data_IF_856947581485
#
_entry.id   IF_856947581485
#
_cell.length_a   1.000
_cell.length_b   1.000
_cell.length_c   1.000
_cell.angle_alpha   90.00
_cell.angle_beta   90.00
_cell.angle_gamma   90.00
#
_symmetry.space_group_name_H-M   'P 1'
#
loop_
_entity.id
_entity.type
_entity.pdbx_description
1 polymer ?
#
# COMPACT_ATOMS: atom_id res chain seq x y z
N UNK A 1 13.55 7.84 -16.34
CA UNK A 1 12.80 9.01 -15.35
C UNK A 1 12.90 7.81 -14.09
N UNK A 2 13.61 7.51 -13.32
CA UNK A 2 13.31 7.30 -11.97
C UNK A 2 12.49 8.63 -11.19
N UNK A 3 11.44 8.35 -10.77
CA UNK A 3 10.54 9.04 -10.23
C UNK A 3 11.38 9.12 -8.65
N UNK A 4 11.42 10.17 -7.69
CA UNK A 4 12.21 10.02 -6.14
C UNK A 4 11.40 9.89 -5.47
N UNK A 5 11.20 8.34 -5.35
CA UNK A 5 10.68 7.79 -4.69
C UNK A 5 11.46 7.34 -3.73
N UNK A 6 11.11 8.38 -2.77
CA UNK A 6 11.96 8.58 -1.26
C UNK A 6 10.95 7.58 -0.03
N UNK A 7 11.45 6.15 -0.73
CA UNK A 7 11.32 5.02 0.31
C UNK A 7 11.19 5.47 2.00
N UNK A 8 10.01 6.62 2.15
CA UNK A 8 10.10 6.94 3.98
C UNK A 8 9.64 6.62 4.86
N UNK A 9 10.58 5.19 5.44
CA UNK A 9 10.14 4.17 6.10
C UNK A 9 9.98 5.25 7.68
N UNK A 10 8.62 4.77 8.12
CA UNK A 10 8.16 5.54 9.41
C UNK A 10 9.03 4.16 9.87
N UNK A 11 9.95 4.97 10.85
CA UNK A 11 11.31 4.79 11.35
C UNK A 11 10.68 3.51 12.63
N UNK A 12 9.69 4.77 13.35
CA UNK A 12 8.84 4.16 14.59
C UNK A 12 7.89 2.65 14.33
N UNK A 13 8.05 2.72 12.98
CA UNK A 13 7.05 1.36 12.86
C UNK A 13 8.44 -0.46 12.16
N UNK A 14 9.51 0.11 12.73
CA UNK A 14 10.85 -0.60 12.87
C UNK A 14 11.25 -1.63 13.89
N UNK A 15 11.14 -0.78 14.79
CA UNK A 15 10.97 -1.18 16.17
C UNK A 15 10.29 -2.21 16.78
N UNK A 16 8.43 -2.69 16.40
CA UNK A 16 8.48 -3.58 16.54
C UNK A 16 8.20 -5.01 15.67
N UNK A 17 8.49 -4.43 14.52
CA UNK A 17 9.15 -5.84 13.15
C UNK A 17 10.40 -6.12 13.51
N UNK A 18 11.62 -5.50 13.97
CA UNK A 18 12.42 -5.94 14.74
C UNK A 18 12.26 -6.85 16.00
N UNK A 19 11.50 -6.09 16.65
CA UNK A 19 11.14 -6.82 18.32
C UNK A 19 10.48 -8.65 17.73
N UNK A 20 9.46 -8.47 16.81
CA UNK A 20 8.68 -9.47 16.56
C UNK A 20 9.91 -10.34 15.90
N UNK A 21 10.93 -10.02 14.82
CA UNK A 21 11.16 -11.00 14.20
C UNK A 21 12.40 -12.04 15.51
N UNK A 22 13.20 -10.53 16.07
CA UNK A 22 14.10 -11.21 17.29
C UNK A 22 13.18 -12.27 18.18
N UNK A 23 12.22 -12.12 18.31
CA UNK A 23 11.63 -12.93 19.14
C UNK A 23 11.21 -14.29 18.50
N UNK A 24 11.02 -14.45 16.60
CA UNK A 24 10.99 -16.04 16.41
C UNK A 24 12.44 -16.72 16.44
N UNK A 25 13.47 -15.63 16.10
CA UNK A 25 14.75 -15.97 16.34
C UNK A 25 15.19 -16.81 17.58
N UNK A 26 14.67 -16.00 18.66
CA UNK A 26 15.17 -16.65 19.75
C UNK A 26 14.46 -18.01 20.34
N UNK A 27 12.90 -17.91 19.26
CA UNK A 27 11.92 -19.16 19.81
C UNK A 27 12.39 -20.52 18.95
N UNK A 28 13.02 -20.13 17.90
CA UNK A 28 14.13 -21.43 17.11
C UNK A 28 15.55 -21.57 17.60
N UNK A 29 15.91 -20.53 18.56
CA UNK A 29 17.14 -20.76 19.01
C UNK A 29 16.93 -21.83 20.19
N UNK A 30 15.92 -21.49 21.46
CA UNK A 30 15.03 -22.24 22.61
C UNK A 30 15.03 -23.99 22.22
N UNK A 31 14.37 -23.80 20.82
CA UNK A 31 13.68 -25.13 20.11
C UNK A 31 15.38 -25.89 19.94
N UNK A 32 16.72 -25.43 19.69
CA UNK A 32 17.36 -25.64 19.46
C UNK A 32 17.93 -26.50 18.15
N UNK A 33 17.73 -25.17 17.00
CA UNK A 33 17.27 -25.45 15.38
C UNK A 33 19.08 -24.96 14.98
N UNK A 34 19.81 -25.78 14.57
CA UNK A 34 21.22 -25.11 14.27
C UNK A 34 21.21 -23.40 13.07
N UNK A 35 19.86 -23.81 12.48
CA UNK A 35 20.09 -22.59 11.45
C UNK A 35 18.88 -21.35 11.94
N UNK A 36 18.81 -21.37 13.54
CA UNK A 36 17.83 -20.43 14.29
C UNK A 36 17.07 -19.10 13.12
N UNK A 37 18.69 -18.15 12.90
CA UNK A 37 18.41 -17.16 12.26
C UNK A 37 17.69 -17.47 10.71
N UNK A 38 17.72 -18.07 9.99
CA UNK A 38 17.32 -18.30 8.84
C UNK A 38 16.13 -18.66 8.96
N UNK A 39 15.83 -19.98 10.07
CA UNK A 39 14.23 -20.10 10.05
C UNK A 39 13.59 -19.00 10.77
N UNK A 40 13.58 -18.40 11.75
CA UNK A 40 13.69 -17.10 12.55
C UNK A 40 12.50 -16.17 11.49
N UNK A 41 14.01 -15.70 10.66
CA UNK A 41 13.70 -14.85 9.39
C UNK A 41 12.50 -15.40 8.43
N UNK A 42 12.73 -16.35 8.12
CA UNK A 42 11.92 -17.47 6.90
C UNK A 42 10.50 -17.43 7.36
N UNK A 43 10.25 -17.66 8.73
CA UNK A 43 8.91 -17.73 9.47
C UNK A 43 8.20 -15.94 9.53
N UNK A 44 9.28 -15.33 9.61
CA UNK A 44 8.48 -13.53 9.55
C UNK A 44 8.31 -13.22 7.86
N UNK A 45 9.05 -13.46 7.35
CA UNK A 45 8.52 -13.16 5.82
C UNK A 45 7.33 -14.15 5.51
N UNK A 46 7.33 -15.24 5.88
CA UNK A 46 5.79 -16.42 5.51
C UNK A 46 4.81 -15.56 6.28
N UNK A 47 5.16 -14.94 7.67
CA UNK A 47 3.91 -14.27 8.31
C UNK A 47 2.97 -13.27 7.72
N UNK A 48 4.57 -12.41 7.02
CA UNK A 48 3.75 -10.89 6.48
C UNK A 48 3.45 -11.02 5.51
N UNK A 49 3.52 -12.01 4.27
CA UNK A 49 3.41 -12.21 3.23
C UNK A 49 1.55 -12.74 3.25
N UNK A 50 1.06 -13.88 4.50
CA UNK A 50 -0.09 -14.59 4.43
C UNK A 50 -0.43 -13.32 5.27
N UNK A 51 -0.27 -12.41 5.81
CA UNK A 51 -1.09 -11.20 6.43
C UNK A 51 -1.73 -10.49 5.24
N UNK A 52 -0.60 -10.04 4.45
CA UNK A 52 -0.53 -9.00 3.44
C UNK A 52 -1.85 -9.79 2.32
N UNK A 53 -1.63 -10.72 1.94
CA UNK A 53 -1.91 -11.68 1.28
C UNK A 53 -3.29 -11.99 1.68
N UNK A 54 -3.89 -12.17 2.79
CA UNK A 54 -5.52 -12.52 3.22
C UNK A 54 -6.18 -11.08 3.48
N UNK A 55 -5.29 -9.92 4.12
CA UNK A 55 -5.87 -8.13 4.06
C UNK A 55 -6.07 -8.00 3.05
N UNK A 56 -5.37 -7.76 2.26
CA UNK A 56 -4.71 -7.39 0.90
C UNK A 56 -5.47 -7.78 -0.66
N UNK A 57 -6.22 -9.11 -0.33
CA UNK A 57 -6.70 -10.05 -1.28
C UNK A 57 -6.90 -8.67 -2.90
N UNK A 58 -8.42 -8.18 -2.36
CA UNK A 58 -8.88 -7.44 -3.28
C UNK A 58 -7.90 -6.30 -4.28
N UNK A 59 -6.69 -5.87 -3.69
CA UNK A 59 -5.67 -4.76 -4.02
C UNK A 59 -4.80 -5.48 -4.67
N UNK A 60 -5.00 -6.67 -4.32
CA UNK A 60 -3.32 -8.04 -5.29
C UNK A 60 -3.87 -7.77 -6.34
N UNK A 61 -5.69 -8.07 -6.63
CA UNK A 61 -6.09 -8.80 -8.20
C UNK A 61 -6.46 -7.36 -8.74
N UNK A 62 -7.02 -6.13 -8.22
CA UNK A 62 -6.47 -4.91 -8.76
C UNK A 62 -5.32 -4.54 -9.58
N UNK A 63 -3.78 -4.84 -8.74
CA UNK A 63 -2.91 -4.56 -8.84
C UNK A 63 -2.60 -5.62 -10.56
N UNK A 64 -3.02 -6.93 -10.04
CA UNK A 64 -2.71 -7.50 -11.32
C UNK A 64 -3.63 -7.32 -12.64
N UNK A 65 -4.92 -7.03 -12.54
CA UNK A 65 -5.66 -6.55 -13.93
C UNK A 65 -4.85 -4.73 -13.46
N UNK A 66 -4.23 -3.88 -13.48
CA UNK A 66 -3.47 -3.25 -13.88
C UNK A 66 -2.42 -3.71 -14.74
N UNK A 67 -1.66 -4.55 -14.21
CA UNK A 67 -0.23 -5.17 -15.10
C UNK A 67 -0.95 -5.42 -16.16
N UNK A 68 -2.03 -6.04 -16.32
CA UNK A 68 -2.60 -6.85 -17.85
C UNK A 68 -3.49 -5.96 -18.55
N UNK A 69 -3.88 -4.35 -17.95
CA UNK A 69 -4.33 -3.30 -18.99
C UNK A 69 -5.18 -2.94 -18.57
N UNK A 70 -6.04 -4.09 -17.75
CA UNK A 70 -7.36 -4.10 -17.63
C UNK A 70 -7.82 -2.89 -16.14
N UNK A 71 -7.79 -1.69 -16.43
CA UNK A 71 -8.18 -0.42 -15.83
C UNK A 71 -9.55 -0.49 -15.50
N UNK A 72 -10.14 -1.01 -16.24
CA UNK A 72 -11.86 -0.83 -15.96
C UNK A 72 -12.13 -1.73 -15.16
N UNK A 73 -11.55 -3.08 -14.76
CA UNK A 73 -12.17 -3.92 -14.13
C UNK A 73 -10.84 -3.53 -12.30
N UNK A 74 -9.95 -3.23 -12.54
CA UNK A 74 -8.93 -2.91 -11.57
C UNK A 74 -9.77 -1.74 -10.46
N UNK A 75 -10.74 -1.02 -11.01
CA UNK A 75 -11.15 0.07 -10.28
C UNK A 75 -12.13 -0.39 -9.06
N UNK A 76 -13.09 -1.09 -9.57
CA UNK A 76 -13.90 -1.71 -8.21
C UNK A 76 -13.41 -2.77 -7.86
N UNK A 77 -12.44 -3.43 -7.44
CA UNK A 77 -11.18 -3.98 -6.88
C UNK A 77 -10.56 -3.32 -6.02
N UNK A 78 -9.81 -1.96 -6.19
CA UNK A 78 -9.50 -1.18 -5.40
C UNK A 78 -10.77 -0.69 -4.83
N UNK A 79 -11.63 -0.10 -4.83
CA UNK A 79 -13.03 0.29 -4.57
C UNK A 79 -13.42 -0.60 -2.84
N UNK A 80 -13.60 -1.57 -3.62
CA UNK A 80 -13.75 -2.69 -2.33
C UNK A 80 -12.63 -3.14 -1.44
N UNK A 81 -10.64 -3.03 -1.61
CA UNK A 81 -10.04 -2.56 -0.54
C UNK A 81 -10.11 -1.60 -0.18
N UNK A 82 -10.67 -0.42 -1.07
CA UNK A 82 -10.56 0.76 0.22
C UNK A 82 -11.91 0.66 1.23
N UNK A 83 -13.08 0.01 1.22
CA UNK A 83 -14.24 0.22 1.75
C UNK A 83 -13.40 -0.90 2.88
N UNK A 84 -13.14 -1.84 2.41
CA UNK A 84 -12.68 -3.01 3.39
C UNK A 84 -12.16 -2.11 4.57
N UNK A 85 -11.36 -1.38 4.35
CA UNK A 85 -9.57 -0.86 4.88
C UNK A 85 -10.60 0.39 5.92
N UNK A 86 -11.32 0.73 5.10
CA UNK A 86 -12.26 2.19 5.81
C UNK A 86 -13.39 1.40 6.52
N UNK A 87 -13.67 0.47 6.60
CA UNK A 87 -14.58 -0.34 7.57
C UNK A 87 -13.67 -0.70 8.97
N UNK A 88 -12.53 -1.07 8.46
CA UNK A 88 -11.26 -1.59 9.40
C UNK A 88 -10.19 -0.60 9.74
N UNK A 89 -10.56 0.35 10.05
CA UNK A 89 -9.41 1.35 10.02
C UNK A 89 -8.19 1.21 11.12
N UNK A 90 -8.15 0.32 12.13
CA UNK A 90 -7.24 -0.04 12.91
C UNK A 90 -6.31 -0.51 11.88
N UNK A 91 -6.67 -1.88 11.18
CA UNK A 91 -5.67 -2.52 10.27
C UNK A 91 -4.62 -1.62 9.49
N UNK A 92 -5.10 -0.28 8.93
CA UNK A 92 -4.27 0.29 7.76
C UNK A 92 -3.46 1.22 8.99
N UNK A 93 -4.23 1.57 9.91
CA UNK A 93 -3.60 2.76 11.08
C UNK A 93 -2.26 2.04 12.02
N UNK A 94 -2.76 0.48 12.16
CA UNK A 94 -1.74 -0.50 12.75
C UNK A 94 -1.18 -1.03 11.80
N UNK A 95 -0.74 -0.89 11.00
CA UNK A 95 -0.39 -1.94 9.65
C UNK A 95 1.19 -2.22 9.91
N UNK A 96 1.71 -1.59 10.87
CA UNK A 96 3.61 -2.17 11.07
C UNK A 96 3.14 -3.28 12.20
N UNK A 97 1.97 -3.57 12.59
CA UNK A 97 1.60 -4.83 13.35
C UNK A 97 0.90 -5.78 12.64
N UNK A 98 -0.18 -5.31 12.26
CA UNK A 98 -1.22 -5.93 11.42
C UNK A 98 -0.69 -6.88 10.07
N UNK A 99 0.01 -6.34 9.19
CA UNK A 99 0.08 -6.32 8.09
C UNK A 99 1.89 -6.14 7.72
N UNK A 100 2.61 -5.98 8.47
CA UNK A 100 4.13 -5.92 8.76
C UNK A 100 4.71 -4.99 7.89
N UNK A 101 4.09 -3.97 7.68
CA UNK A 101 4.45 -3.19 6.57
C UNK A 101 5.12 -1.68 7.39
N UNK A 102 5.86 -1.52 6.70
CA UNK A 102 7.12 0.02 6.94
C UNK A 102 6.56 1.13 6.53
N UNK A 103 5.37 1.14 5.40
CA UNK A 103 4.99 1.78 4.34
C UNK A 103 4.79 2.89 5.06
N UNK A 104 5.13 4.59 4.52
CA UNK A 104 4.11 5.68 4.96
C UNK A 104 2.76 5.77 4.74
N UNK A 105 2.52 5.51 3.22
CA UNK A 105 1.59 5.32 2.41
C UNK A 105 0.65 4.27 2.80
N UNK A 106 -0.64 4.82 3.41
CA UNK A 106 -1.63 3.56 3.41
C UNK A 106 -2.10 3.40 2.60
N UNK A 107 -2.42 2.08 2.60
CA UNK A 107 -3.16 0.90 1.81
C UNK A 107 -4.54 1.73 1.23
N UNK A 108 -5.23 2.29 1.77
CA UNK A 108 -6.28 3.28 1.80
C UNK A 108 -5.80 4.62 0.71
N UNK A 109 -5.17 5.19 0.81
CA UNK A 109 -4.26 6.27 -0.07
C UNK A 109 -3.99 5.40 -0.99
N UNK A 110 -3.25 4.35 -0.71
CA UNK A 110 -2.90 3.94 -2.16
C UNK A 110 -3.88 3.50 -3.05
N UNK A 111 -4.75 2.87 -2.49
CA UNK A 111 -6.34 2.62 -3.27
C UNK A 111 -6.77 3.89 -4.18
N UNK A 112 -7.25 4.77 -3.43
CA UNK A 112 -7.37 6.35 -3.63
C UNK A 112 -6.60 6.58 -4.91
N UNK A 113 -5.73 6.47 -4.99
CA UNK A 113 -4.75 6.90 -5.88
C UNK A 113 -4.18 6.13 -7.35
N UNK A 114 -4.71 4.74 -7.09
CA UNK A 114 -4.86 3.32 -8.51
C UNK A 114 -5.79 3.83 -8.79
N UNK A 115 -7.01 4.36 -7.90
CA UNK A 115 -8.51 4.31 -8.85
C UNK A 115 -8.08 5.34 -9.85
N UNK A 116 -7.41 6.88 -9.25
CA UNK A 116 -7.44 8.03 -10.11
C UNK A 116 -6.42 7.68 -11.20
N UNK A 117 -5.61 6.96 -10.88
CA UNK A 117 -4.97 6.60 -11.89
C UNK A 117 -5.41 5.62 -12.70
N UNK A 118 -6.73 4.79 -12.78
CA UNK A 118 -7.36 3.90 -13.74
C UNK A 118 -7.99 4.64 -14.21
N UNK A 119 -8.64 5.71 -13.53
CA UNK A 119 -9.82 6.75 -14.17
C UNK A 119 -8.59 7.06 -15.37
N UNK A 120 -7.62 7.90 -15.51
CA UNK A 120 -6.87 8.52 -16.20
C UNK A 120 -6.09 7.83 -17.25
N UNK A 121 -5.89 6.32 -17.27
CA UNK A 121 -5.90 5.43 -18.44
C UNK A 121 -6.93 4.93 -18.94
N UNK A 122 -8.02 5.05 -18.62
CA UNK A 122 -9.46 4.99 -19.62
C UNK A 122 -10.20 6.16 -20.30
N UNK A 123 -9.55 7.34 -19.57
CA UNK A 123 -9.73 8.36 -20.72
C UNK A 123 -10.50 9.46 -19.72
N UNK A 124 -11.00 9.10 -18.24
CA UNK A 124 -12.01 9.62 -17.62
C UNK A 124 -11.44 10.54 -16.41
N UNK A 125 -11.02 11.55 -17.22
CA UNK A 125 -10.11 12.72 -16.54
C UNK A 125 -11.03 13.06 -15.43
N UNK A 126 -12.10 13.71 -15.78
CA UNK A 126 -13.09 14.33 -14.43
C UNK A 126 -12.74 13.09 -13.40
N UNK A 127 -12.79 11.99 -13.33
CA UNK A 127 -13.35 11.19 -12.46
C UNK A 127 -12.17 11.00 -11.82
N UNK A 128 -10.46 11.15 -12.49
CA UNK A 128 -9.50 11.01 -11.62
C UNK A 128 -8.71 12.10 -11.34
N UNK A 129 -9.06 13.69 -11.22
CA UNK A 129 -9.53 14.87 -10.96
C UNK A 129 -10.19 14.51 -9.51
N UNK A 130 -11.87 14.06 -9.71
CA UNK A 130 -12.10 13.67 -8.32
C UNK A 130 -11.70 13.07 -7.52
N UNK A 131 -11.47 11.67 -7.81
CA UNK A 131 -10.45 10.76 -6.67
C UNK A 131 -9.35 11.63 -6.34
N UNK A 132 -8.41 12.37 -6.85
CA UNK A 132 -7.21 12.88 -6.24
C UNK A 132 -7.68 13.91 -5.88
N UNK A 133 -8.95 14.61 -5.66
CA UNK A 133 -8.94 15.91 -4.66
C UNK A 133 -9.48 14.75 -3.52
N UNK A 134 -10.14 13.90 -3.51
CA UNK A 134 -10.64 13.03 -2.54
C UNK A 134 -9.42 12.54 -1.38
N UNK A 135 -8.59 12.51 -2.22
CA UNK A 135 -7.33 11.74 -1.93
C UNK A 135 -6.77 13.01 -0.84
N UNK A 136 -6.82 14.04 -1.28
CA UNK A 136 -6.05 15.51 -0.32
C UNK A 136 -7.30 15.89 0.60
N UNK A 137 -8.85 14.94 0.44
CA UNK A 137 -9.51 15.81 1.55
C UNK A 137 -8.94 14.60 2.87
N UNK A 138 -8.66 13.41 2.46
CA UNK A 138 -8.56 12.38 3.38
C UNK A 138 -6.83 12.28 4.21
N UNK A 139 -6.03 12.82 3.17
CA UNK A 139 -4.83 12.49 3.10
C UNK A 139 -4.08 13.83 2.79
N UNK A 140 -3.95 15.20 3.30
CA UNK A 140 -3.88 16.37 3.25
C UNK A 140 -2.56 16.72 2.59
N UNK A 141 -1.61 15.96 3.12
CA UNK A 141 -0.17 15.72 3.10
C UNK A 141 0.10 14.83 1.96
N UNK A 142 -0.62 14.33 1.20
CA UNK A 142 0.03 13.46 0.27
C UNK A 142 0.52 14.26 -0.97
N UNK A 143 2.13 13.59 -0.68
CA UNK A 143 2.67 14.43 -2.01
C UNK A 143 2.33 13.86 -3.60
N UNK A 144 1.43 12.88 -3.86
CA UNK A 144 1.18 11.69 -4.73
C UNK A 144 -0.14 12.26 -5.55
N UNK A 145 -1.05 13.26 -4.57
CA UNK A 145 -2.26 13.94 -4.96
C UNK A 145 -1.41 15.12 -5.51
N UNK A 146 -0.84 16.04 -5.28
CA UNK A 146 -0.44 16.77 -5.30
C UNK A 146 0.13 16.88 -6.43
N UNK A 147 1.50 15.86 -6.87
CA UNK A 147 1.68 15.88 -7.76
C UNK A 147 1.06 15.18 -9.27
N UNK A 148 0.04 14.57 -9.22
CA UNK A 148 -0.88 14.40 -10.08
C UNK A 148 -1.61 15.82 -10.75
N UNK A 149 -2.17 15.80 -9.14
CA UNK A 149 -2.91 17.46 -9.78
C UNK A 149 -2.32 18.76 -10.20
N UNK A 150 -0.94 18.94 -10.08
CA UNK A 150 -0.37 19.80 -11.12
C UNK A 150 0.59 19.28 -11.83
N UNK A 151 0.29 18.09 -12.69
CA UNK A 151 0.62 17.68 -13.63
C UNK A 151 -0.59 17.48 -14.50
N UNK A 152 -1.57 17.17 -13.99
CA UNK A 152 -2.69 17.14 -15.06
C UNK A 152 -3.07 19.04 -15.35
N UNK A 153 -3.22 19.86 -14.22
CA UNK A 153 -3.20 21.25 -14.67
C UNK A 153 -2.04 21.99 -15.39
N UNK A 154 -0.99 20.97 -15.28
CA UNK A 154 -0.03 21.50 -16.41
C UNK A 154 -0.70 21.59 -18.24
N UNK A 155 -1.08 19.93 -18.16
CA UNK A 155 -1.43 19.53 -19.05
C UNK A 155 -3.00 20.78 -20.11
N UNK A 156 -3.47 20.64 -18.96
CA UNK A 156 -4.52 22.09 -19.55
C UNK A 156 -4.61 23.18 -20.14
N UNK A 157 -3.52 23.95 -19.32
CA UNK A 157 -3.16 25.26 -19.69
C UNK A 157 -2.25 25.13 -20.91
N UNK A 158 -1.61 23.81 -21.38
CA UNK A 158 -1.03 23.82 -22.76
C UNK A 158 -1.88 23.51 -24.00
N UNK A 159 -3.01 22.95 -23.56
CA UNK A 159 -3.73 22.19 -24.55
C UNK A 159 -5.24 23.40 -24.97
#
# INVERSE_FOLDING_TARGET
MSLPVAKQIAWVSLIPQLGFMAFLIIVYYLVGTDQFVIFGAGTYIVISNLLRFLALKDHNEAVKSIKEGDFRNAIPRFQSSYDFLDSYPWIDKYRYLTLLSSSKISFREMALNNIAFCYSQIGEGEKAIFFYKRMLEEYPDSDLAKAALNFIAAIQKDG
#
